data_IF_755567891571
#
_entry.id   IF_755567891571
#
_cell.length_a   1.000
_cell.length_b   1.000
_cell.length_c   1.000
_cell.angle_alpha   90.00
_cell.angle_beta   90.00
_cell.angle_gamma   90.00
#
_symmetry.space_group_name_H-M   'P 1'
#
loop_
_entity.id
_entity.type
_entity.pdbx_description
1 polymer ?
#
# COMPACT_ATOMS: atom_id res chain seq x y z
N UNK A 1 21.38 10.82 -7.34
CA UNK A 1 20.47 11.16 -9.02
C UNK A 1 19.07 9.61 -8.53
N UNK A 2 19.77 8.82 -8.66
CA UNK A 2 18.28 7.66 -8.09
C UNK A 2 17.56 7.72 -6.88
N UNK A 3 18.24 8.76 -5.74
CA UNK A 3 17.28 8.89 -4.62
C UNK A 3 16.15 10.40 -5.09
N UNK A 4 16.54 11.26 -5.62
CA UNK A 4 15.93 12.45 -6.30
C UNK A 4 14.63 11.73 -6.97
N UNK A 5 14.65 11.01 -7.47
CA UNK A 5 13.89 10.06 -8.59
C UNK A 5 12.69 9.24 -7.58
N UNK A 6 13.17 8.93 -6.53
CA UNK A 6 12.45 8.02 -5.44
C UNK A 6 11.60 9.13 -4.85
N UNK A 7 12.41 10.27 -4.46
CA UNK A 7 11.30 11.29 -3.24
C UNK A 7 10.47 12.08 -4.78
N UNK A 8 10.66 12.33 -5.45
CA UNK A 8 9.74 12.67 -6.71
C UNK A 8 8.76 11.66 -7.16
N UNK A 9 9.35 10.20 -6.65
CA UNK A 9 7.71 9.50 -7.29
C UNK A 9 6.63 9.36 -7.14
N UNK A 10 7.28 9.57 -5.39
CA UNK A 10 5.69 9.62 -4.23
C UNK A 10 4.68 10.73 -4.45
N UNK A 11 5.19 11.95 -4.96
CA UNK A 11 4.72 13.26 -5.19
C UNK A 11 4.73 13.84 -6.69
N UNK A 12 4.51 12.81 -7.94
CA UNK A 12 4.32 12.98 -9.31
C UNK A 12 2.85 13.11 -9.61
N UNK A 13 2.83 14.17 -10.20
CA UNK A 13 1.30 14.63 -10.95
C UNK A 13 0.75 13.09 -11.41
N UNK A 14 -0.57 12.94 -11.85
CA UNK A 14 -1.13 12.28 -12.01
C UNK A 14 -0.71 12.08 -13.63
N UNK A 15 -0.45 12.79 -14.35
CA UNK A 15 -0.13 12.12 -15.94
C UNK A 15 1.21 11.43 -15.78
N UNK A 16 1.97 11.56 -14.61
CA UNK A 16 3.16 10.60 -15.05
C UNK A 16 2.55 9.23 -13.96
N UNK A 17 1.88 8.92 -13.55
CA UNK A 17 1.02 7.84 -12.63
C UNK A 17 1.44 6.21 -13.45
N UNK A 18 2.29 5.30 -13.32
CA UNK A 18 2.14 4.12 -13.73
C UNK A 18 3.62 4.28 -14.79
N UNK A 19 4.18 4.92 -14.52
CA UNK A 19 5.74 5.21 -14.92
C UNK A 19 6.55 4.66 -13.52
N UNK A 20 6.77 3.88 -13.77
CA UNK A 20 7.94 3.44 -12.97
C UNK A 20 7.30 3.68 -10.65
N UNK A 21 5.87 3.87 -11.12
CA UNK A 21 5.18 3.91 -9.79
C UNK A 21 5.58 2.29 -9.43
N UNK A 22 6.12 2.14 -7.95
CA UNK A 22 6.18 1.58 -7.30
C UNK A 22 4.92 0.76 -6.34
N UNK A 23 4.59 -0.01 -6.01
CA UNK A 23 3.22 -0.48 -5.31
C UNK A 23 3.88 -1.86 -4.78
N UNK A 24 3.87 -1.67 -2.97
CA UNK A 24 4.28 -2.87 -2.23
C UNK A 24 2.71 -3.54 -1.79
N UNK A 25 2.37 -4.42 -1.81
CA UNK A 25 1.34 -5.22 -1.22
C UNK A 25 1.97 -6.13 -0.49
N UNK A 26 1.44 -5.70 1.10
CA UNK A 26 1.83 -6.37 1.86
C UNK A 26 -0.12 -6.95 2.59
N UNK A 27 0.27 -8.85 2.52
CA UNK A 27 -0.98 -9.57 2.88
C UNK A 27 -0.06 -10.95 3.13
N UNK A 28 -0.18 -11.53 4.23
CA UNK A 28 -0.29 -12.74 4.22
C UNK A 28 -0.56 -13.70 3.32
N UNK A 29 -1.84 -13.65 2.76
CA UNK A 29 -2.93 -14.53 1.72
C UNK A 29 -2.04 -14.12 0.44
N UNK A 30 -1.36 -15.17 -0.21
CA UNK A 30 -0.51 -15.26 -1.31
C UNK A 30 -2.18 -14.65 -2.70
N UNK A 31 -2.85 -15.47 -2.40
CA UNK A 31 -4.21 -15.33 -3.49
C UNK A 31 -4.73 -13.88 -3.13
N UNK A 32 -5.12 -13.41 -2.74
CA UNK A 32 -4.87 -11.45 -2.75
C UNK A 32 -3.81 -11.24 -3.45
N UNK A 33 -2.55 -10.93 -3.18
CA UNK A 33 -1.05 -10.45 -3.36
C UNK A 33 -1.08 -10.87 -4.86
N UNK A 34 -2.11 -11.92 -5.60
CA UNK A 34 -1.51 -12.42 -6.73
C UNK A 34 -2.91 -11.69 -7.59
N UNK A 35 -3.74 -11.51 -7.02
CA UNK A 35 -5.06 -10.91 -7.82
C UNK A 35 -4.90 -9.37 -7.50
N UNK A 36 -4.10 -8.35 -6.52
CA UNK A 36 -3.75 -7.49 -6.82
C UNK A 36 -2.73 -6.83 -7.70
N UNK A 37 -1.69 -8.07 -8.13
CA UNK A 37 -0.68 -7.38 -9.16
C UNK A 37 -1.24 -8.05 -10.58
N UNK A 38 -2.19 -8.75 -10.72
CA UNK A 38 -3.21 -9.03 -11.99
C UNK A 38 -3.86 -7.41 -12.09
N UNK A 39 -4.52 -6.99 -11.01
CA UNK A 39 -4.83 -5.76 -11.41
C UNK A 39 -4.16 -4.21 -11.44
N UNK A 40 -3.18 -4.42 -11.17
CA UNK A 40 -2.40 -2.95 -10.81
C UNK A 40 -1.11 -3.33 -12.55
N UNK A 41 0.00 -4.19 -12.49
CA UNK A 41 0.42 -4.47 -13.40
C UNK A 41 0.12 -4.13 -14.81
N UNK A 42 -1.10 -4.31 -15.35
CA UNK A 42 -1.39 -3.34 -16.85
C UNK A 42 -1.87 -2.76 -16.48
N UNK A 43 -2.09 -1.51 -15.30
CA UNK A 43 -2.63 -0.19 -15.23
C UNK A 43 -1.16 0.65 -14.97
N UNK A 44 0.15 -0.42 -15.44
CA UNK A 44 0.89 0.08 -15.18
C UNK A 44 2.18 0.61 -14.02
N UNK A 45 1.95 0.22 -12.95
CA UNK A 45 2.33 0.08 -11.59
C UNK A 45 3.50 -1.28 -11.85
N UNK A 46 4.39 -1.07 -10.86
CA UNK A 46 5.24 -1.92 -10.45
C UNK A 46 5.13 -2.32 -9.50
N UNK A 47 4.94 -4.37 -9.30
CA UNK A 47 3.90 -4.19 -7.71
C UNK A 47 5.41 -5.21 -7.34
N UNK A 48 5.52 -5.23 -6.23
CA UNK A 48 6.25 -5.86 -5.12
C UNK A 48 5.59 -6.61 -3.93
N UNK A 49 5.90 -7.67 -3.07
CA UNK A 49 4.87 -8.13 -2.80
C UNK A 49 5.45 -8.89 -1.31
N UNK A 50 4.94 -8.58 -0.18
CA UNK A 50 5.62 -8.50 1.03
C UNK A 50 4.36 -9.25 1.86
N UNK A 51 5.23 -10.53 2.63
CA UNK A 51 3.79 -11.44 3.40
C UNK A 51 3.65 -11.02 4.98
N UNK A 52 4.87 -10.32 5.50
CA UNK A 52 4.97 -9.79 6.79
C UNK A 52 5.63 -8.54 6.82
N UNK A 53 5.30 -7.43 7.97
CA UNK A 53 5.68 -6.46 8.20
C UNK A 53 7.28 -6.55 8.47
N UNK A 54 7.75 -7.43 8.85
CA UNK A 54 9.49 -7.56 8.57
C UNK A 54 9.98 -7.35 7.25
N UNK A 55 9.65 -7.90 6.34
CA UNK A 55 9.78 -8.15 4.66
C UNK A 55 9.02 -6.86 3.87
N UNK A 56 8.41 -6.32 4.64
CA UNK A 56 7.75 -4.92 4.17
C UNK A 56 8.40 -3.90 4.58
N UNK A 57 9.29 -3.92 5.55
CA UNK A 57 10.45 -2.65 6.15
C UNK A 57 11.41 -3.09 5.55
N UNK A 58 11.84 -4.38 5.45
CA UNK A 58 13.52 -4.55 4.29
C UNK A 58 12.88 -4.40 2.60
N UNK A 59 11.80 -4.45 2.44
CA UNK A 59 11.77 -3.49 1.16
C UNK A 59 11.72 -2.33 0.89
N UNK A 60 11.26 -1.55 2.09
CA UNK A 60 10.68 -0.61 1.34
C UNK A 60 12.58 0.50 1.96
N UNK A 61 13.33 -0.29 2.77
CA UNK A 61 14.60 0.28 2.79
C UNK A 61 15.27 0.01 1.41
N UNK A 62 14.83 -0.98 0.71
CA UNK A 62 16.06 -1.13 -0.49
C UNK A 62 15.40 -0.79 -1.81
N UNK A 63 13.97 -0.08 -1.78
CA UNK A 63 13.03 0.41 -3.08
C UNK A 63 12.58 1.68 -2.84
N UNK A 64 12.24 2.21 -3.66
CA UNK A 64 11.77 3.33 -3.95
C UNK A 64 10.19 3.20 -3.97
N UNK A 65 9.41 3.05 -2.90
CA UNK A 65 8.04 2.58 -3.05
C UNK A 65 6.97 3.53 -3.08
N UNK A 66 6.49 3.78 -3.57
CA UNK A 66 5.35 5.28 -3.33
C UNK A 66 4.10 5.01 -2.68
N UNK A 67 3.86 3.40 -2.84
CA UNK A 67 2.56 3.42 -1.77
C UNK A 67 2.51 1.53 -1.23
N UNK A 68 1.74 1.54 -0.29
CA UNK A 68 1.85 0.05 0.53
C UNK A 68 -0.06 -0.02 0.82
N UNK A 69 0.10 -1.15 0.12
CA UNK A 69 -1.59 -1.77 0.11
C UNK A 69 -1.22 -2.89 1.59
N UNK A 70 -1.72 -2.20 2.75
CA UNK A 70 -1.76 -2.89 3.89
C UNK A 70 -2.46 -4.11 4.19
N UNK A 71 -2.43 -4.96 4.23
CA UNK A 71 -3.83 -5.50 5.31
C UNK A 71 -3.69 -5.39 6.56
N UNK A 72 -4.74 -5.51 7.16
CA UNK A 72 -4.96 -4.80 8.40
C UNK A 72 -5.23 -5.84 9.73
N UNK A 73 -5.05 -7.58 8.53
CA UNK A 73 -5.56 -8.58 9.66
C UNK A 73 -4.53 -9.82 9.11
N UNK A 74 -3.53 -9.86 9.43
CA UNK A 74 -2.34 -10.90 9.56
C UNK A 74 -2.23 -11.51 10.72
N UNK A 75 -1.75 -12.63 10.48
CA UNK A 75 -1.28 -13.61 11.83
C UNK A 75 0.22 -12.58 13.10
N UNK A 76 -0.45 -12.59 14.04
CA UNK A 76 0.88 -12.13 14.60
C UNK A 76 1.52 -10.58 14.56
N UNK A 77 0.37 -9.97 14.15
CA UNK A 77 0.77 -8.50 14.05
C UNK A 77 -0.79 -7.59 14.20
N UNK A 78 -0.78 -6.70 14.65
CA UNK A 78 -2.16 -5.60 14.40
C UNK A 78 -1.60 -4.83 13.50
N UNK A 79 -2.43 -4.45 12.72
CA UNK A 79 -2.74 -3.58 11.75
C UNK A 79 -2.23 -2.00 12.26
N UNK A 80 -3.56 -1.97 13.00
CA UNK A 80 -3.40 -0.54 13.31
C UNK A 80 -1.74 -0.01 14.30
N UNK A 81 -1.06 -1.16 14.75
CA UNK A 81 0.29 -0.64 15.45
C UNK A 81 1.03 -0.73 13.85
N UNK A 82 1.19 -1.15 12.77
CA UNK A 82 1.48 -1.45 11.75
C UNK A 82 1.30 -0.20 11.13
N UNK A 83 0.24 0.28 10.82
CA UNK A 83 0.12 1.86 10.09
C UNK A 83 0.84 3.03 11.11
N UNK A 84 1.38 3.09 12.08
CA UNK A 84 1.30 3.57 13.04
C UNK A 84 3.19 3.38 13.19
N UNK A 85 3.76 2.30 12.78
CA UNK A 85 4.77 2.18 12.49
C UNK A 85 5.78 2.47 11.25
N UNK A 86 4.94 2.36 9.98
CA UNK A 86 5.11 2.70 9.09
C UNK A 86 5.11 4.49 8.50
N UNK A 87 4.30 4.81 9.18
CA UNK A 87 3.99 6.18 9.24
C UNK A 87 5.65 7.17 9.97
N UNK A 88 5.72 6.36 10.98
CA UNK A 88 6.61 6.73 12.03
C UNK A 88 8.15 6.67 10.92
N UNK A 89 7.92 5.36 10.61
CA UNK A 89 9.18 5.22 9.51
C UNK A 89 9.93 5.80 8.42
N UNK A 90 8.67 6.17 7.56
CA UNK A 90 8.64 6.65 6.52
C UNK A 90 7.18 7.57 6.46
N UNK A 91 7.49 8.59 6.95
CA UNK A 91 6.17 9.54 6.85
C UNK A 91 5.89 9.81 5.91
N UNK A 92 6.43 9.98 4.22
CA UNK A 92 5.59 10.43 3.41
C UNK A 92 5.00 8.79 2.44
N UNK A 93 5.13 8.17 2.69
CA UNK A 93 4.78 6.88 1.99
C UNK A 93 3.35 6.94 2.13
N UNK A 94 2.51 6.62 0.87
CA UNK A 94 1.02 6.67 0.74
C UNK A 94 0.55 4.90 1.84
N UNK A 95 -0.35 4.80 2.20
CA UNK A 95 -1.07 3.66 2.25
C UNK A 95 -2.37 3.60 2.33
N UNK A 96 -2.71 2.29 1.81
CA UNK A 96 -4.16 1.98 1.55
C UNK A 96 -4.13 0.63 2.24
N UNK A 97 -5.23 0.68 3.28
CA UNK A 97 -5.36 -0.36 3.99
C UNK A 97 -6.18 -0.87 3.30
N UNK A 98 -6.39 -2.32 3.54
CA UNK A 98 -7.17 -3.51 3.01
C UNK A 98 -7.42 -4.25 4.64
N UNK A 99 -9.09 -4.96 4.39
CA UNK A 99 -9.53 -5.65 5.43
C UNK A 99 -10.14 -6.83 4.81
N UNK A 100 -10.62 -8.11 4.58
CA UNK A 100 -11.62 -8.87 4.03
C UNK A 100 -12.26 -9.82 5.50
N UNK A 101 -11.86 -8.86 7.22
CA UNK A 101 -12.52 -9.57 8.17
C UNK A 101 -13.59 -8.90 7.88
N UNK A 102 -14.92 -9.99 8.93
CA UNK A 102 -15.70 -9.40 9.59
C UNK A 102 -15.93 -7.80 9.85
N UNK A 103 -14.79 -7.57 11.01
CA UNK A 103 -14.52 -6.49 11.29
C UNK A 103 -14.17 -5.29 10.71
N UNK A 104 -13.94 -5.26 9.61
CA UNK A 104 -12.75 -4.47 8.68
C UNK A 104 -13.58 -3.47 8.96
N UNK A 105 -14.91 -3.30 9.21
CA UNK A 105 -15.45 -1.45 9.59
C UNK A 105 -14.47 -1.14 10.60
N UNK A 106 -14.43 -1.41 11.67
CA UNK A 106 -13.59 -0.72 12.36
C UNK A 106 -12.32 -0.64 12.42
N UNK A 107 -11.58 -1.59 11.89
CA UNK A 107 -10.01 -1.55 11.70
C UNK A 107 -9.62 -0.56 10.38
N UNK A 108 -10.34 -0.45 9.49
CA UNK A 108 -10.57 0.85 7.81
C UNK A 108 -10.64 2.02 8.65
N UNK A 109 -11.53 2.05 9.49
CA UNK A 109 -11.71 3.74 10.02
C UNK A 109 -10.97 3.84 11.37
N UNK A 110 -10.22 3.26 12.15
CA UNK A 110 -9.31 3.27 12.80
C UNK A 110 -8.21 3.64 11.99
N UNK A 111 -7.71 2.75 10.63
CA UNK A 111 -6.65 3.02 10.27
C UNK A 111 -6.38 4.32 9.69
N UNK A 112 -7.67 4.89 9.41
CA UNK A 112 -7.47 6.12 8.43
C UNK A 112 -7.19 7.32 10.06
N UNK A 113 -7.33 7.16 11.05
CA UNK A 113 -7.03 8.06 12.28
C UNK A 113 -5.42 8.32 12.70
N UNK A 114 -5.27 7.32 12.35
CA UNK A 114 -3.76 7.01 12.55
C UNK A 114 -2.44 6.82 11.15
N UNK A 115 -3.20 7.47 10.40
CA UNK A 115 -2.53 8.13 8.89
C UNK A 115 -2.48 6.96 7.59
N UNK A 116 -3.14 6.17 7.61
CA UNK A 116 -4.24 5.20 6.11
C UNK A 116 -4.40 6.52 5.41
N UNK A 117 -3.99 6.73 3.93
CA UNK A 117 -4.44 7.42 3.22
C UNK A 117 -5.82 7.33 2.40
N UNK A 118 -6.24 6.05 2.66
CA UNK A 118 -7.38 5.70 2.28
C UNK A 118 -7.53 4.00 2.58
N UNK A 119 -8.57 3.42 2.36
CA UNK A 119 -9.07 2.58 3.18
C UNK A 119 -10.07 1.56 2.21
N UNK A 120 -9.84 0.27 1.80
CA UNK A 120 -10.56 -0.72 1.16
C UNK A 120 -11.05 -2.17 1.60
N UNK A 121 -12.85 -2.59 1.64
CA UNK A 121 -12.44 -3.48 1.57
C UNK A 121 -12.45 -5.02 0.63
N UNK A 122 -11.55 -5.74 0.85
CA UNK A 122 -11.34 -6.53 0.11
C UNK A 122 -12.16 -7.23 -1.03
N UNK A 123 -13.23 -7.25 -1.00
CA UNK A 123 -14.03 -7.83 -1.83
C UNK A 123 -14.72 -6.60 -2.35
N UNK A 124 -14.14 -5.75 -2.25
CA UNK A 124 -13.92 -4.14 -3.66
C UNK A 124 -12.62 -4.36 -4.30
N UNK A 125 -11.88 -5.20 -4.33
CA UNK A 125 -10.32 -4.84 -4.64
C UNK A 125 -10.50 -4.83 -6.48
N UNK A 126 -11.86 -4.33 -7.37
CA UNK A 126 -12.09 -4.37 -8.52
C UNK A 126 -11.60 -2.34 -8.15
N UNK A 127 -12.34 -2.03 -7.01
CA UNK A 127 -11.62 -0.46 -7.28
C UNK A 127 -10.18 -0.16 -6.02
N UNK A 128 -9.48 -0.63 -6.44
CA UNK A 128 -7.96 -0.69 -6.46
C UNK A 128 -6.81 0.57 -6.81
N UNK A 129 -7.15 0.36 -8.27
CA UNK A 129 -6.60 0.75 -9.31
C UNK A 129 -6.83 2.51 -9.12
N UNK A 130 -8.01 2.74 -9.46
CA UNK A 130 -9.04 4.66 -9.24
C UNK A 130 -8.75 4.52 -8.11
N UNK A 131 -8.51 3.98 -7.05
CA UNK A 131 -8.17 4.53 -5.16
C UNK A 131 -6.96 4.71 -5.65
N UNK A 132 -5.71 3.76 -5.97
CA UNK A 132 -4.49 4.36 -5.77
C UNK A 132 -4.37 5.57 -6.55
N UNK A 133 -4.81 5.93 -7.66
CA UNK A 133 -4.83 6.50 -8.30
C UNK A 133 -4.93 8.32 -7.51
N UNK A 134 -5.93 8.13 -6.85
CA UNK A 134 -6.61 9.40 -6.11
C UNK A 134 -5.45 9.26 -4.88
N UNK A 135 -5.43 8.52 -4.31
CA UNK A 135 -4.14 8.47 -3.12
C UNK A 135 -2.98 9.43 -3.66
N UNK A 136 -2.63 8.71 -4.76
CA UNK A 136 -0.82 9.19 -5.09
C UNK A 136 -1.19 10.37 -6.23
N UNK A 137 -2.36 10.72 -6.55
CA UNK A 137 -2.38 12.30 -6.51
C UNK A 137 -2.77 13.77 -5.53
N UNK A 138 -2.45 13.28 -4.20
CA UNK A 138 -2.93 14.09 -3.24
C UNK A 138 -1.29 14.95 -3.06
#
# INVERSE_FOLDING_TARGET
MAQEVSEKASRRPAAFRGLNVKVLVVDDDRHFRVLARAILEPAGFEVLESEDLEHCLLQLRQHAVDAVILDMVMPGRDGIEAVQELKQLFPEIRIVAVSGAEQSDVYLSVSAHLGADASLDKARVSALCPLLQLVLDR
#
